data_IF_008487774061
#
_entry.id   IF_008487774061
#
_cell.length_a   1.000
_cell.length_b   1.000
_cell.length_c   1.000
_cell.angle_alpha   90.00
_cell.angle_beta   90.00
_cell.angle_gamma   90.00
#
_symmetry.space_group_name_H-M   'P 1'
#
loop_
_entity.id
_entity.type
_entity.pdbx_description
1 polymer ?
#
# COMPACT_ATOMS: atom_id res chain seq x y z
N UNK A 1 -12.14 38.29 -23.83
CA UNK A 1 -11.04 37.77 -24.76
C UNK A 1 -10.76 36.31 -24.11
N UNK A 2 -11.69 35.31 -25.13
CA UNK A 2 -11.16 34.00 -25.00
C UNK A 2 -9.75 33.47 -24.80
N UNK A 3 -9.46 32.60 -24.09
CA UNK A 3 -8.32 31.59 -23.95
C UNK A 3 -8.91 30.25 -23.80
N UNK A 4 -9.41 29.58 -24.92
CA UNK A 4 -9.57 28.67 -24.84
C UNK A 4 -7.85 28.14 -25.84
N UNK A 5 -7.37 27.52 -25.47
CA UNK A 5 -7.09 26.41 -26.88
C UNK A 5 -5.82 25.67 -26.00
N UNK A 6 -5.40 24.66 -24.85
CA UNK A 6 -4.17 23.67 -24.76
C UNK A 6 -4.42 22.72 -23.92
N UNK A 7 -5.84 22.61 -23.76
CA UNK A 7 -5.74 20.78 -23.21
C UNK A 7 -6.54 20.13 -24.51
N UNK A 8 -5.76 19.41 -24.82
CA UNK A 8 -6.48 18.81 -26.48
C UNK A 8 -5.22 17.91 -26.54
N UNK A 9 -4.06 17.59 -26.03
CA UNK A 9 -3.51 16.67 -26.39
C UNK A 9 -3.43 15.53 -25.59
N UNK A 10 -4.43 14.92 -24.94
CA UNK A 10 -4.49 13.21 -24.02
C UNK A 10 -5.47 13.06 -24.39
N UNK A 11 -6.73 13.40 -24.81
CA UNK A 11 -8.16 12.56 -24.82
C UNK A 11 -8.32 11.12 -25.94
N UNK A 12 -7.06 11.29 -26.88
CA UNK A 12 -7.15 10.05 -27.96
C UNK A 12 -6.83 8.79 -27.53
N UNK A 13 -6.00 8.91 -26.06
CA UNK A 13 -5.61 7.44 -25.02
C UNK A 13 -6.89 7.13 -24.34
N UNK A 14 -7.48 8.15 -23.85
CA UNK A 14 -8.71 7.43 -22.91
C UNK A 14 -9.92 7.01 -23.52
N UNK A 15 -10.28 7.18 -24.63
CA UNK A 15 -11.46 6.80 -25.51
C UNK A 15 -11.28 5.32 -26.53
N UNK A 16 -10.39 4.67 -26.01
CA UNK A 16 -10.18 3.23 -26.42
C UNK A 16 -9.81 2.26 -25.36
N UNK A 17 -9.49 2.86 -24.11
CA UNK A 17 -8.97 2.10 -22.74
C UNK A 17 -10.11 0.96 -22.22
N UNK A 18 -9.74 -0.52 -22.86
CA UNK A 18 -9.95 -1.68 -22.22
C UNK A 18 -8.73 -2.46 -21.77
N UNK A 19 -9.15 -3.20 -20.75
CA UNK A 19 -8.12 -4.72 -20.46
C UNK A 19 -7.38 -4.85 -21.19
N UNK A 20 -7.55 -5.68 -22.74
CA UNK A 20 -6.80 -5.89 -23.27
C UNK A 20 -5.15 -4.95 -24.17
N UNK A 21 -6.18 -3.99 -24.33
CA UNK A 21 -5.34 -2.18 -24.37
C UNK A 21 -4.02 -2.14 -23.58
N UNK A 22 -4.73 -2.16 -22.24
CA UNK A 22 -3.59 -2.17 -21.23
C UNK A 22 -2.85 -3.47 -20.79
N UNK A 23 -3.33 -4.34 -20.88
CA UNK A 23 -2.36 -5.76 -21.08
C UNK A 23 -1.29 -6.02 -22.00
N UNK A 24 -1.45 -5.13 -23.39
CA UNK A 24 -0.86 -5.20 -24.37
C UNK A 24 0.94 -4.03 -23.63
N UNK A 25 -0.07 -3.00 -23.15
CA UNK A 25 0.87 -2.57 -22.67
C UNK A 25 2.02 -2.42 -21.45
N UNK A 26 1.53 -3.42 -20.92
CA UNK A 26 1.97 -4.27 -19.76
C UNK A 26 2.67 -4.59 -20.15
N UNK A 27 2.96 -5.97 -20.75
CA UNK A 27 3.51 -6.92 -21.60
C UNK A 27 5.05 -5.95 -22.19
N UNK A 28 4.89 -4.63 -22.67
CA UNK A 28 5.47 -4.20 -23.31
C UNK A 28 7.02 -3.20 -22.28
N UNK A 29 6.72 -2.78 -21.23
CA UNK A 29 6.70 -1.54 -20.09
C UNK A 29 7.28 -2.94 -18.90
N UNK A 30 6.81 -4.02 -18.59
CA UNK A 30 6.54 -4.38 -16.86
C UNK A 30 7.44 -5.86 -17.85
N UNK A 31 8.85 -5.77 -16.61
CA UNK A 31 9.45 -6.98 -16.42
C UNK A 31 8.71 -8.46 -16.13
N UNK A 32 8.64 -9.50 -17.02
CA UNK A 32 8.25 -10.46 -17.08
C UNK A 32 8.09 -11.32 -15.61
N UNK A 33 9.26 -10.93 -15.20
CA UNK A 33 9.01 -11.19 -13.67
C UNK A 33 7.91 -11.19 -12.55
N UNK A 34 7.22 -10.14 -12.73
CA UNK A 34 6.13 -9.23 -12.20
C UNK A 34 5.12 -10.06 -12.55
N UNK A 35 4.47 -11.39 -12.22
CA UNK A 35 3.20 -12.37 -12.19
C UNK A 35 2.46 -11.55 -11.96
N UNK A 36 1.28 -11.18 -13.35
CA UNK A 36 -0.05 -10.88 -12.92
C UNK A 36 -1.00 -12.08 -12.72
N UNK A 37 -1.92 -11.85 -12.30
CA UNK A 37 -3.10 -13.66 -11.20
C UNK A 37 -3.94 -13.14 -12.88
N UNK A 38 -4.68 -12.20 -13.03
CA UNK A 38 -5.79 -12.13 -13.97
C UNK A 38 -6.03 -10.83 -14.92
N UNK A 39 -6.43 -10.86 -15.74
CA UNK A 39 -6.22 -9.68 -16.88
C UNK A 39 -7.40 -8.74 -16.84
N UNK A 40 -7.64 -8.24 -15.76
CA UNK A 40 -8.48 -7.91 -14.83
C UNK A 40 -7.56 -6.49 -14.56
N UNK A 41 -7.85 -5.03 -14.97
CA UNK A 41 -7.49 -3.52 -14.69
C UNK A 41 -8.60 -2.78 -13.75
N UNK A 42 -7.99 -2.37 -12.60
CA UNK A 42 -8.74 -1.68 -11.55
C UNK A 42 -8.91 -0.71 -12.18
N UNK A 43 -9.86 -0.09 -12.11
CA UNK A 43 -10.45 1.26 -12.29
C UNK A 43 -10.60 2.18 -10.96
N UNK A 44 -11.41 1.73 -10.59
CA UNK A 44 -11.96 1.79 -8.76
C UNK A 44 -12.37 0.35 -8.11
N UNK A 45 -12.09 0.64 -6.96
CA UNK A 45 -12.75 0.03 -5.50
C UNK A 45 -13.45 0.31 -4.30
N UNK A 46 -14.21 -0.60 -3.85
CA UNK A 46 -15.15 0.35 -2.48
C UNK A 46 -15.76 -0.82 -1.60
N UNK A 47 -15.00 -0.79 -0.73
CA UNK A 47 -15.97 -1.81 0.37
C UNK A 47 -15.19 -3.09 -0.20
N UNK A 48 -16.16 -4.09 -0.52
CA UNK A 48 -15.76 -5.56 -0.92
C UNK A 48 -15.86 -6.07 -2.65
N UNK A 49 -15.81 -4.73 -3.24
CA UNK A 49 -15.69 -4.37 -4.87
C UNK A 49 -14.93 -3.79 -5.34
N UNK A 50 -14.70 -4.33 -6.55
CA UNK A 50 -13.59 -3.69 -7.50
C UNK A 50 -14.39 -3.49 -8.89
N UNK A 51 -14.19 -2.37 -9.71
CA UNK A 51 -14.51 -2.11 -10.67
C UNK A 51 -13.56 -2.18 -11.80
N UNK A 52 -13.52 -2.62 -12.77
CA UNK A 52 -12.30 -2.76 -13.76
C UNK A 52 -12.74 -1.64 -14.73
N UNK A 53 -11.46 -1.55 -15.91
CA UNK A 53 -11.21 -0.14 -16.64
C UNK A 53 -12.58 0.13 -17.71
N UNK A 54 -13.49 -1.16 -17.54
CA UNK A 54 -14.14 -1.25 -18.71
C UNK A 54 -15.64 -1.69 -18.35
N UNK A 55 -15.59 -1.06 -16.66
CA UNK A 55 -17.25 -1.34 -16.30
C UNK A 55 -17.46 -1.68 -14.96
N UNK A 56 -16.78 -3.40 -15.19
CA UNK A 56 -17.27 -4.50 -14.99
C UNK A 56 -17.01 -4.66 -13.82
N UNK A 57 -18.20 -4.83 -12.78
CA UNK A 57 -17.63 -5.09 -11.44
C UNK A 57 -17.37 -6.43 -10.83
N UNK A 58 -16.41 -6.83 -9.98
CA UNK A 58 -16.62 -8.11 -9.43
C UNK A 58 -16.56 -8.07 -7.70
N UNK A 59 -16.59 -9.01 -6.76
CA UNK A 59 -16.46 -9.02 -5.45
C UNK A 59 -15.29 -9.87 -5.51
N UNK A 60 -14.16 -8.98 -4.58
CA UNK A 60 -13.11 -9.35 -3.72
C UNK A 60 -13.18 -9.89 -2.55
N UNK A 61 -12.75 -11.39 -3.25
CA UNK A 61 -12.31 -12.43 -2.18
C UNK A 61 -10.86 -12.23 -1.67
N UNK A 62 -9.69 -11.76 -2.44
CA UNK A 62 -8.64 -12.16 -2.17
C UNK A 62 -7.74 -10.52 -1.22
N UNK A 63 -8.55 -9.31 -1.21
CA UNK A 63 -8.31 -8.29 0.18
C UNK A 63 -6.65 -7.62 -0.49
N UNK A 64 -6.81 -7.99 -1.67
CA UNK A 64 -4.98 -7.45 -2.25
C UNK A 64 -4.22 -8.13 -1.63
N UNK A 65 -4.39 -9.53 -1.10
CA UNK A 65 -3.15 -10.40 -0.31
C UNK A 65 -3.53 -9.73 0.77
N UNK A 66 -4.57 -9.88 1.81
CA UNK A 66 -5.20 -9.38 3.30
C UNK A 66 -4.52 -8.56 3.60
N UNK A 67 -4.30 -7.60 2.48
CA UNK A 67 -3.88 -6.38 3.29
C UNK A 67 -5.30 -4.96 3.28
N UNK A 68 -6.25 -4.94 2.40
CA UNK A 68 -7.14 -4.07 2.98
C UNK A 68 -8.73 -4.79 3.40
N UNK A 69 -8.51 -5.07 4.88
CA UNK A 69 -8.93 -6.00 5.48
C UNK A 69 -10.32 -5.42 6.10
N UNK A 70 -10.30 -3.47 6.31
CA UNK A 70 -11.06 -2.97 6.47
C UNK A 70 -12.17 -2.25 5.16
N UNK A 71 -11.74 -2.76 4.00
CA UNK A 71 -12.35 -2.44 2.73
C UNK A 71 -11.50 -1.97 2.17
N UNK A 72 -11.68 -2.03 0.43
CA UNK A 72 -11.10 -0.86 0.04
C UNK A 72 -12.02 0.81 0.36
N UNK A 73 -10.96 1.77 0.13
CA UNK A 73 -11.04 2.76 0.43
C UNK A 73 -11.88 3.36 1.99
N UNK A 74 -11.72 2.85 2.95
CA UNK A 74 -12.47 3.22 3.87
C UNK A 74 -12.44 4.31 4.57
N UNK A 75 -13.42 5.05 4.75
CA UNK A 75 -13.94 6.57 4.76
C UNK A 75 -13.41 7.08 5.93
N UNK A 76 -12.85 6.46 7.33
CA UNK A 76 -12.05 6.78 8.49
C UNK A 76 -10.27 7.19 7.50
N UNK A 77 -10.06 6.22 7.27
CA UNK A 77 -8.37 5.96 6.35
C UNK A 77 -8.17 7.04 5.58
N UNK A 78 -9.21 7.05 4.24
CA UNK A 78 -9.42 8.21 3.29
C UNK A 78 -8.98 9.57 4.35
N UNK A 79 -9.62 10.02 5.06
CA UNK A 79 -9.56 11.07 5.63
C UNK A 79 -8.72 11.20 6.24
N UNK A 80 -8.30 10.62 6.80
CA UNK A 80 -6.86 10.61 8.02
C UNK A 80 -5.10 11.03 6.39
N UNK A 81 -5.75 10.01 5.86
CA UNK A 81 -4.14 9.76 4.63
C UNK A 81 -4.81 11.69 4.24
N UNK A 82 -5.62 11.84 3.59
CA UNK A 82 -5.65 13.91 3.70
C UNK A 82 -4.93 14.65 4.12
N UNK A 83 -5.71 14.70 5.51
CA UNK A 83 -5.59 15.80 6.47
C UNK A 83 -4.03 15.24 6.60
N UNK A 84 -3.28 14.26 6.78
CA UNK A 84 -1.97 14.00 6.75
C UNK A 84 -1.08 14.93 5.96
N UNK A 85 -1.75 14.86 4.76
CA UNK A 85 -0.96 15.17 3.16
C UNK A 85 -0.84 16.23 3.49
N UNK A 86 -1.74 16.90 3.73
CA UNK A 86 -2.13 18.42 4.41
C UNK A 86 -1.47 19.47 5.10
N UNK A 87 -0.28 18.58 5.59
CA UNK A 87 0.89 18.98 6.71
C UNK A 87 1.91 18.80 6.05
N UNK A 88 2.68 17.40 6.10
CA UNK A 88 3.37 17.02 5.42
C UNK A 88 3.63 15.31 5.22
N UNK A 89 4.20 14.70 4.06
CA UNK A 89 4.62 13.65 3.19
C UNK A 89 5.35 12.69 4.40
N UNK A 90 6.83 13.27 4.25
CA UNK A 90 7.93 13.05 5.26
C UNK A 90 8.88 13.65 5.53
N UNK A 91 9.47 13.51 6.80
CA UNK A 91 9.96 13.99 7.61
C UNK A 91 11.19 13.11 8.19
N UNK A 92 11.35 11.90 7.18
CA UNK A 92 12.29 11.13 8.26
C UNK A 92 12.07 10.91 9.57
N UNK A 93 11.70 9.86 10.08
CA UNK A 93 11.58 9.79 12.22
C UNK A 93 12.69 10.40 12.52
N UNK A 94 13.71 9.41 12.47
CA UNK A 94 15.10 9.67 12.63
C UNK A 94 15.50 10.94 12.90
N UNK A 95 14.78 11.37 11.72
CA UNK A 95 15.79 13.04 11.79
C UNK A 95 14.97 14.34 12.64
N UNK A 96 13.69 13.96 12.04
CA UNK A 96 12.57 15.14 12.66
C UNK A 96 11.32 14.30 12.76
N UNK A 97 10.93 13.53 14.17
CA UNK A 97 10.15 13.06 14.84
C UNK A 97 8.46 13.42 14.81
N UNK A 98 7.44 12.96 14.82
CA UNK A 98 6.42 13.19 14.52
C UNK A 98 5.42 12.17 15.60
N UNK A 99 4.28 12.81 15.89
CA UNK A 99 3.60 12.25 17.12
C UNK A 99 2.91 11.12 16.85
N UNK A 100 2.35 11.21 15.39
CA UNK A 100 1.51 9.52 15.12
C UNK A 100 2.67 8.58 14.70
N UNK A 101 3.34 8.26 14.83
CA UNK A 101 4.39 7.59 14.89
C UNK A 101 4.89 6.72 16.47
N UNK A 102 4.61 7.62 16.98
CA UNK A 102 4.94 7.26 19.10
C UNK A 102 3.74 6.88 19.20
N UNK A 103 1.88 7.56 18.60
CA UNK A 103 0.93 7.18 18.91
C UNK A 103 0.60 5.93 18.30
N UNK A 104 1.01 5.68 17.33
CA UNK A 104 0.71 4.13 16.65
C UNK A 104 1.51 3.13 17.40
N UNK A 105 2.61 3.31 17.85
CA UNK A 105 3.88 2.39 18.61
C UNK A 105 3.16 2.15 20.28
N UNK A 106 2.04 3.19 20.40
CA UNK A 106 2.14 2.65 21.93
C UNK A 106 1.13 1.72 21.74
N UNK A 107 -0.21 1.92 20.81
CA UNK A 107 -1.34 1.43 20.51
C UNK A 107 -1.05 0.05 19.90
N UNK A 108 0.50 -0.27 19.34
CA UNK A 108 0.27 -1.65 19.00
C UNK A 108 1.10 -2.28 20.06
N UNK A 109 2.20 -1.79 21.13
CA UNK A 109 2.76 -2.26 22.58
C UNK A 109 1.38 -2.71 23.06
N UNK A 110 0.05 -1.86 23.11
CA UNK A 110 -1.05 -2.78 24.28
C UNK A 110 -1.91 -3.20 23.36
N UNK A 111 -1.69 -3.56 22.25
CA UNK A 111 -2.05 -4.89 21.28
C UNK A 111 -1.56 -6.22 21.17
N UNK A 112 -0.09 -6.11 21.26
CA UNK A 112 0.40 -6.97 21.10
C UNK A 112 0.06 -8.13 22.77
N UNK A 113 0.04 -9.61 22.33
CA UNK A 113 -0.02 -10.62 23.82
C UNK A 113 1.21 -10.68 24.60
N UNK A 114 1.11 -10.88 25.94
CA UNK A 114 1.91 -11.01 26.86
C UNK A 114 1.90 -9.21 27.99
N UNK A 115 2.20 -9.27 28.79
CA UNK A 115 2.19 -8.58 30.16
C UNK A 115 3.76 -7.86 30.56
N UNK A 116 4.50 -7.09 29.65
CA UNK A 116 5.89 -7.14 29.86
C UNK A 116 5.73 -5.70 28.72
N UNK A 117 6.96 -4.98 29.40
CA UNK A 117 8.17 -3.75 28.55
C UNK A 117 7.74 -4.22 27.06
N UNK A 118 7.30 -3.49 26.08
CA UNK A 118 7.30 -3.50 25.00
C UNK A 118 7.71 -2.01 24.48
N UNK A 119 8.64 -2.28 23.03
CA UNK A 119 9.11 -1.07 22.09
C UNK A 119 8.92 -1.88 20.98
N UNK A 120 8.43 -0.39 19.93
CA UNK A 120 7.80 -0.99 18.33
C UNK A 120 9.18 -0.29 17.74
N UNK A 121 9.33 -0.74 16.30
CA UNK A 121 10.01 0.12 15.44
C UNK A 121 9.29 -0.19 13.98
N UNK A 122 9.15 0.81 13.25
CA UNK A 122 8.28 1.25 12.04
C UNK A 122 9.32 0.75 10.67
N UNK A 123 8.87 0.21 9.57
CA UNK A 123 9.47 -0.48 8.53
C UNK A 123 8.34 -0.11 7.53
N UNK A 124 8.72 -0.59 6.33
CA UNK A 124 7.35 -0.47 5.12
C UNK A 124 6.79 -1.22 4.25
N UNK A 125 7.81 -2.52 4.30
CA UNK A 125 7.36 -3.91 4.07
C UNK A 125 7.56 -4.70 5.41
N UNK A 126 6.31 -6.25 4.77
CA UNK A 126 6.80 -7.13 5.57
C UNK A 126 8.16 -8.24 5.81
N UNK A 127 9.05 -7.71 4.81
CA UNK A 127 10.40 -8.16 4.70
C UNK A 127 11.26 -7.94 5.33
N UNK A 128 11.02 -6.35 5.47
CA UNK A 128 12.12 -5.57 6.05
C UNK A 128 11.76 -5.53 7.91
N UNK A 129 10.03 -6.10 7.79
CA UNK A 129 9.93 -6.15 9.18
C UNK A 129 10.27 -8.03 9.83
N UNK A 130 10.39 -8.38 9.30
CA UNK A 130 11.28 -10.03 9.34
C UNK A 130 12.63 -9.96 9.75
N UNK A 131 13.46 -8.64 8.45
CA UNK A 131 14.99 -8.79 8.83
C UNK A 131 15.08 -8.32 10.01
N UNK A 132 14.63 -6.85 10.29
CA UNK A 132 14.38 -6.10 11.61
C UNK A 132 14.86 -7.08 12.75
N UNK A 133 13.34 -8.08 12.52
CA UNK A 133 13.21 -8.90 13.95
C UNK A 133 14.61 -9.71 14.07
N UNK A 134 15.35 -9.62 12.76
CA UNK A 134 16.48 -11.32 13.06
C UNK A 134 17.77 -10.16 13.75
N UNK A 135 17.81 -9.06 12.73
CA UNK A 135 18.82 -8.76 13.34
C UNK A 135 18.76 -7.97 15.10
N UNK A 136 17.48 -7.69 15.30
CA UNK A 136 17.48 -7.51 16.97
C UNK A 136 17.57 -8.87 17.55
N UNK A 137 16.44 -10.07 17.34
CA UNK A 137 17.45 -11.36 17.72
C UNK A 137 18.63 -11.67 17.72
N UNK A 138 19.08 -11.76 17.00
CA UNK A 138 21.06 -11.51 16.77
C UNK A 138 21.91 -10.69 17.77
N UNK A 139 21.41 -9.38 17.92
CA UNK A 139 22.24 -8.54 18.77
C UNK A 139 21.89 -8.91 19.97
N UNK A 140 20.43 -8.87 20.34
CA UNK A 140 20.01 -9.80 21.83
C UNK A 140 20.74 -11.07 22.29
N UNK A 141 20.87 -11.76 21.34
CA UNK A 141 21.32 -13.11 22.25
C UNK A 141 22.91 -13.54 21.68
N UNK A 142 23.81 -12.96 21.00
CA UNK A 142 24.83 -12.88 20.00
C UNK A 142 25.07 -14.38 19.12
N UNK A 143 23.80 -14.74 18.83
CA UNK A 143 23.36 -16.17 18.21
C UNK A 143 22.66 -15.90 16.41
N UNK A 144 23.70 -17.01 15.81
CA UNK A 144 23.40 -16.77 14.46
C UNK A 144 22.14 -17.39 13.47
N UNK A 145 22.24 -18.47 14.01
CA UNK A 145 20.84 -19.59 13.61
C UNK A 145 19.92 -19.45 13.54
N UNK A 146 18.95 -19.16 12.95
CA UNK A 146 17.32 -19.14 12.64
C UNK A 146 16.70 -20.31 11.65
N UNK A 147 15.42 -20.71 12.23
CA UNK A 147 14.81 -21.68 12.23
C UNK A 147 13.71 -21.34 10.94
N UNK A 148 13.39 -21.98 9.97
CA UNK A 148 11.96 -21.44 9.43
C UNK A 148 11.42 -22.47 9.08
N UNK A 149 10.20 -22.74 8.85
CA UNK A 149 9.20 -23.70 8.38
C UNK A 149 8.53 -23.36 7.07
#
# INVERSE_FOLDING_TARGET
MTINNQVRLETANEENMNNASVETRRKGAIARGVGVMTQVFADRAENAEIWDVEGRRYIDFAAGIAVVNTGHRHPKVIEAVKAQLDRFSHTCHQVVPYENYVHLAERLNKLVPGDFDKKTIFVTTGAEALENAVKIVRAATGRNAVVAF
#
